data_IF_904224199243
#
_entry.id   IF_904224199243
#
_cell.length_a   1.000
_cell.length_b   1.000
_cell.length_c   1.000
_cell.angle_alpha   90.00
_cell.angle_beta   90.00
_cell.angle_gamma   90.00
#
_symmetry.space_group_name_H-M   'P 1'
#
loop_
_entity.id
_entity.type
_entity.pdbx_description
1 polymer ?
#
# COMPACT_ATOMS: atom_id res chain seq x y z
N UNK A 1 22.22 -4.86 18.33
CA UNK A 1 21.16 -5.28 17.07
C UNK A 1 20.20 -4.97 17.55
N UNK A 2 19.60 -3.62 16.74
CA UNK A 2 18.40 -3.24 16.97
C UNK A 2 17.46 -3.96 16.33
N UNK A 3 16.54 -4.34 17.25
CA UNK A 3 14.92 -5.56 17.05
C UNK A 3 14.45 -4.73 15.61
N UNK A 4 15.13 -6.20 15.03
CA UNK A 4 14.07 -5.71 13.30
C UNK A 4 12.98 -5.28 13.60
N UNK A 5 12.16 -5.93 14.28
CA UNK A 5 10.84 -5.52 14.50
C UNK A 5 10.61 -3.87 14.96
N UNK A 6 11.20 -3.40 15.60
CA UNK A 6 11.39 -1.95 15.77
C UNK A 6 11.81 -0.93 14.92
N UNK A 7 13.13 -1.27 14.37
CA UNK A 7 12.83 -0.55 13.06
C UNK A 7 12.16 -0.47 11.40
N UNK A 8 11.42 -1.73 11.44
CA UNK A 8 10.24 -1.78 11.06
C UNK A 8 8.60 -1.00 11.19
N UNK A 9 8.64 -0.95 13.01
CA UNK A 9 8.04 0.14 13.11
C UNK A 9 7.78 1.39 13.20
N UNK A 10 9.46 1.87 13.40
CA UNK A 10 9.73 3.42 13.15
C UNK A 10 9.41 3.41 11.70
N UNK A 11 10.18 2.67 10.18
CA UNK A 11 10.29 3.18 9.51
C UNK A 11 8.83 3.07 8.70
N UNK A 12 7.89 2.41 8.75
CA UNK A 12 6.40 1.49 8.30
C UNK A 12 5.62 3.11 8.93
N UNK A 13 6.14 2.93 10.68
CA UNK A 13 5.24 4.35 11.46
C UNK A 13 4.18 3.75 11.60
N UNK A 14 4.00 2.52 12.12
CA UNK A 14 2.90 1.65 13.47
C UNK A 14 3.12 2.01 14.78
N UNK A 15 2.62 1.28 15.54
CA UNK A 15 3.03 0.89 16.53
C UNK A 15 2.01 -0.57 17.09
N UNK A 16 2.30 -0.97 18.42
CA UNK A 16 1.96 -2.30 18.78
C UNK A 16 0.37 -2.45 18.78
N UNK A 17 -0.56 -1.36 19.37
CA UNK A 17 -2.09 -1.22 18.85
C UNK A 17 -2.59 -1.32 17.83
N UNK A 18 -1.94 -0.75 16.82
CA UNK A 18 -2.29 -0.85 15.62
C UNK A 18 -1.52 -2.03 14.74
N UNK A 19 -0.57 -2.89 15.24
CA UNK A 19 -0.49 -4.07 15.31
C UNK A 19 -1.32 -5.10 15.47
N UNK A 20 -1.91 -5.12 16.84
CA UNK A 20 -2.76 -5.88 17.53
C UNK A 20 -4.42 -5.74 17.30
N UNK A 21 -4.60 -4.39 16.05
CA UNK A 21 -6.14 -4.11 15.80
C UNK A 21 -6.17 -4.98 14.17
N UNK A 22 -4.82 -5.34 13.49
CA UNK A 22 -4.74 -5.20 12.19
C UNK A 22 -4.52 -6.97 12.61
N UNK A 23 -3.95 -7.69 13.11
CA UNK A 23 -4.37 -8.88 13.56
C UNK A 23 -5.60 -9.25 13.70
N UNK A 24 -6.91 -8.51 14.03
CA UNK A 24 -7.82 -8.54 14.52
C UNK A 24 -8.92 -8.61 12.98
N UNK A 25 -8.00 -8.01 12.00
CA UNK A 25 -8.49 -7.45 10.34
C UNK A 25 -9.20 -6.25 10.34
N UNK A 26 -8.71 -5.02 11.68
CA UNK A 26 -9.52 -3.83 11.43
C UNK A 26 -8.39 -3.14 11.60
N UNK A 27 -8.76 -1.53 10.82
CA UNK A 27 -7.97 -0.96 10.29
C UNK A 27 -8.13 0.17 12.29
N UNK A 28 -6.86 0.32 12.85
CA UNK A 28 -6.57 1.08 14.26
C UNK A 28 -7.19 2.38 14.24
N UNK A 29 -7.76 3.09 14.83
CA UNK A 29 -7.47 4.40 14.92
C UNK A 29 -6.54 5.75 14.15
N UNK A 30 -5.40 5.51 14.75
CA UNK A 30 -4.22 6.35 14.05
C UNK A 30 -3.90 6.19 12.35
N UNK A 31 -4.21 4.79 12.42
CA UNK A 31 -4.18 4.48 10.38
C UNK A 31 -5.15 5.16 10.11
N UNK A 32 -6.70 5.32 10.44
CA UNK A 32 -7.82 5.89 10.09
C UNK A 32 -7.40 7.32 9.91
N UNK A 33 -6.87 8.29 10.69
CA UNK A 33 -6.17 9.31 10.30
C UNK A 33 -5.74 9.57 9.29
N UNK A 34 -4.67 8.58 9.15
CA UNK A 34 -3.34 8.57 8.34
C UNK A 34 -3.96 8.76 7.33
N UNK A 35 -4.97 7.51 6.61
CA UNK A 35 -5.85 7.30 5.58
C UNK A 35 -6.62 8.28 5.06
N UNK A 36 -7.27 8.99 6.40
CA UNK A 36 -8.05 10.59 6.09
C UNK A 36 -7.25 11.46 5.80
N UNK A 37 -6.03 11.42 6.50
CA UNK A 37 -5.38 12.81 6.14
C UNK A 37 -4.38 12.98 4.43
N UNK A 38 -4.37 11.56 4.15
CA UNK A 38 -4.03 11.43 2.34
C UNK A 38 -5.29 11.30 1.75
N UNK A 39 -6.17 11.36 2.41
CA UNK A 39 -7.72 11.60 1.18
C UNK A 39 -7.45 12.64 1.47
N UNK A 40 -7.50 13.64 2.38
CA UNK A 40 -7.86 15.31 2.33
C UNK A 40 -6.69 16.01 1.88
N UNK A 41 -5.37 15.10 1.56
CA UNK A 41 -4.24 16.04 0.43
C UNK A 41 -4.76 15.96 -0.99
N UNK A 42 -5.22 14.70 -1.39
CA UNK A 42 -5.95 14.60 -2.66
C UNK A 42 -6.76 15.98 -2.79
N UNK A 43 -7.81 16.12 -1.92
CA UNK A 43 -8.48 16.73 -2.00
C UNK A 43 -7.84 18.59 -2.46
N UNK A 44 -7.10 19.08 -1.49
CA UNK A 44 -6.28 19.73 -1.40
C UNK A 44 -5.60 20.25 -2.86
N UNK A 45 -4.90 19.23 -3.37
CA UNK A 45 -4.22 19.17 -4.61
C UNK A 45 -5.11 19.21 -5.72
N UNK A 46 -6.72 18.96 -5.77
CA UNK A 46 -7.24 19.53 -6.70
C UNK A 46 -7.89 20.91 -6.41
N UNK A 47 -8.02 21.23 -5.05
CA UNK A 47 -8.59 22.87 -5.22
C UNK A 47 -6.96 23.56 -5.70
N UNK A 48 -5.73 23.17 -5.34
CA UNK A 48 -4.81 23.65 -6.07
C UNK A 48 -4.69 24.08 -7.54
N UNK A 49 -5.01 22.24 -8.16
CA UNK A 49 -4.78 22.83 -9.76
C UNK A 49 -6.09 23.61 -10.16
N UNK A 50 -7.07 23.19 -9.35
CA UNK A 50 -8.37 24.50 -9.76
C UNK A 50 -8.22 25.83 -9.82
N UNK A 51 -7.14 26.18 -9.00
CA UNK A 51 -7.08 27.32 -8.68
C UNK A 51 -5.73 28.07 -9.59
N UNK A 52 -4.82 27.04 -10.23
CA UNK A 52 -4.28 27.81 -11.34
C UNK A 52 -4.86 27.39 -12.86
N UNK A 53 -5.66 26.58 -12.76
CA UNK A 53 -6.64 26.38 -14.24
C UNK A 53 -7.31 28.07 -14.31
N UNK A 54 -7.94 27.97 -13.00
CA UNK A 54 -8.48 29.45 -13.16
C UNK A 54 -7.73 31.05 -13.61
N UNK A 55 -6.78 30.89 -13.14
CA UNK A 55 -5.40 32.02 -13.11
C UNK A 55 -5.71 31.51 -14.85
N UNK A 56 -4.97 30.77 -15.78
CA UNK A 56 -4.78 30.49 -16.69
C UNK A 56 -5.48 30.78 -17.67
N UNK A 57 -7.23 30.69 -17.20
CA UNK A 57 -8.43 31.18 -18.18
C UNK A 57 -7.96 32.70 -18.36
N UNK A 58 -7.80 33.24 -16.86
CA UNK A 58 -7.78 34.50 -16.87
C UNK A 58 -6.57 35.11 -17.94
N UNK A 59 -5.53 34.72 -17.38
CA UNK A 59 -4.36 35.12 -18.67
C UNK A 59 -4.93 34.60 -19.93
N UNK A 60 -5.46 33.91 -20.45
CA UNK A 60 -5.77 33.72 -22.13
C UNK A 60 -6.73 34.68 -22.30
N UNK A 61 -7.50 34.98 -21.40
CA UNK A 61 -8.58 35.76 -21.80
C UNK A 61 -8.03 37.58 -21.93
N UNK A 62 -7.03 37.40 -20.98
CA UNK A 62 -5.85 39.09 -21.46
C UNK A 62 -4.90 38.76 -22.38
N UNK A 63 -4.21 37.66 -22.78
CA UNK A 63 -3.93 37.38 -24.01
C UNK A 63 -4.08 37.81 -25.52
N UNK A 64 -5.56 37.63 -25.90
CA UNK A 64 -6.15 37.44 -26.96
C UNK A 64 -6.69 36.27 -27.79
N UNK A 65 -7.01 36.26 -28.51
CA UNK A 65 -7.27 35.22 -29.63
C UNK A 65 -6.00 33.89 -29.66
N UNK A 66 -4.80 33.73 -29.62
CA UNK A 66 -3.76 32.76 -29.58
C UNK A 66 -3.51 32.42 -28.12
N UNK A 67 -4.19 33.20 -26.88
CA UNK A 67 -3.83 32.94 -25.32
C UNK A 67 -4.70 31.94 -25.77
N UNK A 68 -6.06 32.36 -25.80
CA UNK A 68 -7.23 31.64 -25.61
C UNK A 68 -6.78 29.91 -26.06
N UNK A 69 -6.56 29.78 -26.75
CA UNK A 69 -6.14 28.45 -27.74
C UNK A 69 -5.01 27.90 -27.06
N UNK A 70 -3.63 28.18 -26.70
CA UNK A 70 -2.88 27.71 -26.14
C UNK A 70 -3.15 27.67 -24.51
N UNK A 71 -3.61 28.31 -23.55
CA UNK A 71 -3.67 28.35 -22.45
C UNK A 71 -4.66 27.31 -22.05
N UNK A 72 -6.09 27.78 -22.84
CA UNK A 72 -7.05 27.16 -22.76
C UNK A 72 -7.51 25.09 -22.99
N UNK A 73 -5.87 24.94 -23.68
CA UNK A 73 -5.68 23.29 -24.43
C UNK A 73 -4.74 23.42 -23.04
N UNK A 74 -3.79 23.67 -22.46
CA UNK A 74 -3.18 23.21 -21.08
C UNK A 74 -3.73 23.21 -20.23
N UNK A 75 -4.97 24.15 -19.76
CA UNK A 75 -5.85 24.57 -18.78
C UNK A 75 -6.68 23.11 -18.92
N UNK A 76 -7.45 22.88 -19.72
CA UNK A 76 -8.35 21.28 -19.98
C UNK A 76 -7.60 20.27 -19.44
N UNK A 77 -6.19 20.46 -20.30
CA UNK A 77 -5.60 18.83 -19.94
C UNK A 77 -5.29 18.72 -18.61
N UNK A 78 -4.68 19.82 -18.16
CA UNK A 78 -5.00 19.58 -16.53
C UNK A 78 -5.40 19.83 -15.47
N UNK A 79 -7.01 20.10 -15.87
CA UNK A 79 -8.19 19.89 -14.98
C UNK A 79 -8.38 18.18 -15.60
N UNK A 80 -8.18 17.84 -16.56
CA UNK A 80 -8.89 15.99 -17.15
C UNK A 80 -7.88 15.50 -16.02
N UNK A 81 -6.62 15.64 -16.04
CA UNK A 81 -5.67 14.52 -15.29
C UNK A 81 -5.77 15.16 -13.80
N UNK A 82 -5.90 16.08 -13.34
CA UNK A 82 -6.55 16.14 -11.87
C UNK A 82 -7.71 15.98 -11.50
N UNK A 83 -8.99 15.82 -12.14
CA UNK A 83 -10.35 14.92 -11.67
C UNK A 83 -10.02 13.80 -12.11
N UNK A 84 -9.41 12.78 -12.99
CA UNK A 84 -8.82 11.70 -13.06
C UNK A 84 -8.11 11.06 -11.28
N UNK A 85 -7.04 11.79 -11.47
CA UNK A 85 -6.45 11.27 -10.22
C UNK A 85 -7.39 11.42 -8.88
N UNK A 86 -7.70 12.99 -8.79
CA UNK A 86 -9.01 12.78 -7.60
C UNK A 86 -9.79 12.12 -7.77
N UNK A 87 -10.27 11.09 -8.70
CA UNK A 87 -11.67 10.19 -8.68
C UNK A 87 -10.64 9.01 -8.46
N UNK A 88 -9.99 8.13 -8.79
CA UNK A 88 -9.20 7.19 -7.78
C UNK A 88 -8.73 7.32 -6.68
N UNK A 89 -8.04 8.10 -6.67
CA UNK A 89 -7.34 8.51 -5.75
C UNK A 89 -8.53 8.39 -4.37
N UNK A 90 -9.48 9.47 -4.77
CA UNK A 90 -10.49 9.80 -3.43
C UNK A 90 -11.24 8.62 -3.14
N UNK A 91 -12.03 7.61 -4.20
CA UNK A 91 -12.31 6.84 -3.85
C UNK A 91 -11.97 5.43 -3.56
N UNK A 92 -10.53 4.98 -4.16
CA UNK A 92 -9.95 4.27 -3.42
C UNK A 92 -9.95 4.08 -1.76
N UNK A 93 -9.55 5.28 -1.21
CA UNK A 93 -9.31 5.79 0.36
C UNK A 93 -10.85 5.49 1.01
N UNK A 94 -11.66 6.39 0.51
CA UNK A 94 -12.42 6.33 0.78
C UNK A 94 -13.75 4.48 0.73
N UNK A 95 -12.90 3.69 -0.41
CA UNK A 95 -13.51 2.44 0.34
C UNK A 95 -13.04 1.62 1.47
N UNK A 96 -11.69 1.72 1.48
CA UNK A 96 -10.54 1.53 3.09
C UNK A 96 -11.20 2.26 3.88
N UNK A 97 -11.51 3.47 4.17
CA UNK A 97 -11.79 3.96 5.32
C UNK A 97 -13.25 3.58 5.62
N UNK A 98 -13.82 3.31 4.80
CA UNK A 98 -15.86 2.89 5.10
C UNK A 98 -15.22 1.28 5.25
N UNK A 99 -15.17 0.52 4.82
CA UNK A 99 -15.03 -0.88 4.91
C UNK A 99 -13.98 -1.49 6.37
N UNK A 100 -13.26 -0.02 6.90
CA UNK A 100 -12.36 -0.75 7.99
C UNK A 100 -12.01 -1.72 8.19
N UNK A 101 -11.25 -2.37 7.12
CA UNK A 101 -10.83 -3.46 7.22
C UNK A 101 -9.49 -3.91 6.55
N UNK A 102 -8.66 -4.37 7.47
CA UNK A 102 -7.00 -4.77 6.90
C UNK A 102 -6.93 -5.81 6.66
N UNK A 103 -6.39 -6.76 5.33
CA UNK A 103 -6.24 -7.71 4.61
C UNK A 103 -4.65 -8.01 5.29
N UNK A 104 -4.70 -9.60 5.19
CA UNK A 104 -3.13 -10.39 5.40
C UNK A 104 -3.24 -10.80 4.63
N UNK A 105 -1.66 -10.48 4.13
CA UNK A 105 -0.75 -11.53 3.56
C UNK A 105 0.36 -11.87 4.04
N UNK A 106 0.85 -13.36 3.72
CA UNK A 106 2.05 -14.05 4.44
C UNK A 106 2.92 -14.54 3.20
N UNK A 107 4.18 -14.22 3.13
CA UNK A 107 4.92 -15.03 1.91
C UNK A 107 6.71 -14.27 2.42
N UNK A 108 7.53 -14.58 1.14
CA UNK A 108 8.71 -14.38 1.28
C UNK A 108 8.66 -12.95 0.09
N UNK A 109 9.39 -11.79 0.44
CA UNK A 109 9.34 -10.63 0.07
C UNK A 109 10.73 -10.56 -1.01
N UNK A 110 9.93 -10.24 -2.38
CA UNK A 110 11.00 -9.93 -3.31
C UNK A 110 10.69 -7.94 -3.04
N UNK A 111 12.13 -7.21 -4.02
CA UNK A 111 12.19 -5.89 -4.28
C UNK A 111 11.50 -5.76 -5.56
N UNK A 112 11.03 -4.97 -5.47
CA UNK A 112 10.60 -4.26 -6.96
C UNK A 112 11.77 -3.09 -7.57
N UNK A 113 12.54 -3.20 -8.51
CA UNK A 113 13.22 -2.90 -9.21
C UNK A 113 12.82 -1.81 -9.64
N UNK A 114 13.26 0.16 -9.52
CA UNK A 114 12.19 0.55 -10.33
C UNK A 114 14.16 1.33 -11.45
N UNK A 115 13.72 0.61 -12.44
CA UNK A 115 14.89 1.23 -13.75
C UNK A 115 15.52 2.78 -13.62
N UNK A 116 15.70 3.07 -12.81
CA UNK A 116 16.59 4.37 -13.23
C UNK A 116 18.06 3.82 -13.19
N UNK A 117 17.89 3.25 -14.38
CA UNK A 117 19.38 2.60 -15.30
C UNK A 117 20.30 3.31 -15.38
N UNK A 118 21.27 3.94 -14.66
CA UNK A 118 22.87 4.10 -14.84
C UNK A 118 23.49 3.10 -15.22
N UNK A 119 23.84 2.63 -16.65
CA UNK A 119 24.46 1.52 -17.43
C UNK A 119 23.88 0.45 -16.71
N UNK A 120 22.47 0.05 -16.86
CA UNK A 120 21.80 -1.10 -16.44
C UNK A 120 22.16 -1.62 -15.33
N UNK A 121 22.30 -0.99 -14.44
CA UNK A 121 22.12 -1.24 -13.18
C UNK A 121 20.78 -0.87 -12.17
N UNK A 122 20.21 -1.66 -11.95
CA UNK A 122 18.80 -1.27 -10.81
C UNK A 122 19.64 -0.79 -9.12
N UNK A 123 19.94 0.54 -9.22
CA UNK A 123 19.76 0.48 -7.68
C UNK A 123 19.32 0.98 -6.83
N UNK A 124 17.79 0.68 -6.89
CA UNK A 124 17.14 1.85 -5.90
C UNK A 124 16.00 0.79 -5.70
N UNK A 125 15.50 0.10 -4.64
CA UNK A 125 14.22 -0.47 -4.70
C UNK A 125 13.00 0.48 -4.39
N UNK A 126 11.83 0.44 -5.50
CA UNK A 126 10.48 0.91 -4.95
C UNK A 126 9.50 0.63 -4.75
N UNK A 127 9.75 -0.55 -4.03
CA UNK A 127 8.70 -1.62 -3.27
C UNK A 127 8.84 -2.69 -3.20
N UNK A 128 7.90 -3.75 -2.57
CA UNK A 128 8.50 -4.74 -2.08
C UNK A 128 6.65 -5.75 -2.88
N UNK A 129 7.16 -6.84 -3.38
CA UNK A 129 6.05 -7.82 -3.90
C UNK A 129 5.98 -8.88 -2.67
N UNK A 130 4.72 -9.49 -2.51
CA UNK A 130 5.34 -10.98 -1.91
C UNK A 130 3.56 -11.73 -2.29
N UNK A 131 3.91 -12.65 -3.29
CA UNK A 131 3.05 -13.26 -4.27
C UNK A 131 2.76 -12.23 -5.24
N UNK A 132 0.87 -12.12 -5.82
CA UNK A 132 1.02 -11.56 -6.63
C UNK A 132 0.80 -9.82 -6.02
N UNK A 133 0.89 -9.69 -4.95
CA UNK A 133 0.72 -8.26 -4.16
C UNK A 133 1.87 -7.47 -4.10
N UNK A 134 1.70 -6.01 -5.03
CA UNK A 134 2.67 -5.15 -4.82
C UNK A 134 2.81 -4.06 -3.77
N UNK A 135 3.67 -3.79 -3.13
CA UNK A 135 3.42 -2.53 -2.46
C UNK A 135 4.75 -1.89 -3.06
N UNK A 136 4.20 -0.67 -3.20
CA UNK A 136 4.81 1.04 -3.58
C UNK A 136 5.40 1.31 -1.98
N UNK A 137 6.73 1.27 -2.44
CA UNK A 137 7.15 1.90 -1.09
C UNK A 137 8.28 2.98 -1.37
N UNK A 138 8.58 4.15 -0.31
CA UNK A 138 9.90 4.54 -0.66
C UNK A 138 11.15 3.98 -0.07
N UNK A 139 12.06 3.93 -0.64
CA UNK A 139 13.57 3.13 -0.83
C UNK A 139 13.93 3.40 0.94
N UNK A 140 13.52 3.56 1.46
CA UNK A 140 14.11 3.61 3.32
C UNK A 140 13.13 2.72 3.71
N UNK A 141 11.93 2.52 3.57
CA UNK A 141 10.54 1.71 3.62
C UNK A 141 11.18 0.65 3.21
N UNK A 142 11.62 0.18 2.07
CA UNK A 142 11.74 -1.03 0.81
C UNK A 142 12.90 -1.80 1.70
N UNK A 143 13.80 -0.98 2.31
CA UNK A 143 15.16 -1.56 2.76
C UNK A 143 14.94 -1.82 4.07
N UNK A 144 13.83 -1.62 4.88
CA UNK A 144 13.58 -2.12 6.33
C UNK A 144 13.35 -3.66 6.29
N UNK A 145 12.83 -3.94 5.04
CA UNK A 145 13.01 -5.87 4.77
C UNK A 145 14.01 -6.13 4.31
N UNK A 146 14.18 -7.68 4.53
CA UNK A 146 15.00 -8.20 4.15
C UNK A 146 14.77 -9.44 2.65
N UNK A 147 15.02 -9.11 1.53
CA UNK A 147 14.69 -9.60 0.77
C UNK A 147 15.02 -11.30 0.57
N UNK A 148 14.07 -12.16 0.39
CA UNK A 148 14.36 -13.24 0.68
C UNK A 148 13.91 -13.47 1.97
N UNK A 149 13.67 -13.10 2.88
CA UNK A 149 12.76 -13.32 4.45
C UNK A 149 11.39 -13.38 4.12
N UNK A 150 10.43 -14.07 4.90
CA UNK A 150 9.33 -14.32 5.63
C UNK A 150 8.59 -13.50 6.26
N UNK A 151 7.67 -12.42 5.49
CA UNK A 151 6.79 -11.58 6.34
C UNK A 151 5.33 -12.04 6.44
N UNK A 152 4.58 -11.48 7.59
CA UNK A 152 3.08 -11.40 7.65
C UNK A 152 2.62 -9.96 7.58
N UNK A 153 2.19 -9.36 6.28
CA UNK A 153 1.93 -7.73 6.00
C UNK A 153 0.33 -7.87 6.45
N UNK A 154 -0.28 -6.92 6.87
CA UNK A 154 -1.51 -6.29 6.64
C UNK A 154 -1.59 -5.10 5.96
N UNK A 155 -2.48 -4.75 4.85
CA UNK A 155 -2.50 -3.68 3.90
C UNK A 155 -3.86 -2.97 4.25
N UNK A 156 -4.34 -2.07 3.37
CA UNK A 156 -5.84 -1.78 2.89
C UNK A 156 -5.63 -2.12 1.38
N UNK A 157 -6.99 -2.50 1.53
CA UNK A 157 -6.91 -3.60 0.24
C UNK A 157 -7.11 -2.61 -1.00
N UNK A 158 -7.63 -1.37 -0.73
CA UNK A 158 -8.44 -0.90 -2.03
C UNK A 158 -6.78 0.11 -2.57
N UNK A 159 -6.21 0.46 -1.60
CA UNK A 159 -5.28 1.51 -1.89
C UNK A 159 -4.34 0.51 -1.49
N UNK A 160 -3.91 -0.71 -1.43
CA UNK A 160 -2.60 -1.21 -0.99
C UNK A 160 -1.61 -0.50 -0.23
N UNK A 161 -2.10 0.14 0.76
CA UNK A 161 -0.87 0.35 1.55
C UNK A 161 -0.74 -0.35 2.79
N UNK A 162 0.51 -0.36 2.77
CA UNK A 162 1.03 -0.90 3.99
C UNK A 162 0.73 -0.84 5.34
N UNK A 163 -0.09 -1.02 5.98
CA UNK A 163 -0.64 -0.85 7.45
C UNK A 163 0.59 -1.33 8.57
N UNK A 164 0.88 -2.35 8.89
CA UNK A 164 1.67 -2.68 9.82
C UNK A 164 2.93 -4.37 9.07
N UNK A 165 3.88 -4.62 9.55
CA UNK A 165 4.60 -5.86 9.43
C UNK A 165 4.98 -6.21 10.14
N UNK A 166 5.15 -7.82 10.24
CA UNK A 166 5.79 -8.86 10.80
C UNK A 166 6.43 -9.66 10.27
N UNK A 167 7.96 -9.47 10.99
CA UNK A 167 9.48 -10.65 10.36
C UNK A 167 8.96 -12.04 11.49
N UNK A 168 8.67 -13.19 10.33
CA UNK A 168 8.49 -14.70 10.88
C UNK A 168 10.16 -15.08 10.77
N UNK A 169 10.46 -14.97 11.70
CA UNK A 169 11.89 -16.16 12.32
C UNK A 169 11.52 -17.28 12.33
N UNK A 170 11.40 -18.71 11.61
CA UNK A 170 11.82 -19.46 11.17
C UNK A 170 12.03 -20.69 12.05
N UNK A 171 13.42 -19.88 12.70
CA UNK A 171 14.36 -20.33 13.59
C UNK A 171 13.40 -20.22 15.15
N UNK A 172 12.54 -19.45 15.51
CA UNK A 172 11.85 -19.68 16.62
C UNK A 172 10.98 -20.78 16.65
N UNK A 173 11.41 -21.13 18.18
CA UNK A 173 10.24 -22.20 18.94
C UNK A 173 8.97 -21.89 18.63
N UNK A 174 8.34 -20.56 18.61
CA UNK A 174 6.68 -20.04 18.44
C UNK A 174 6.42 -20.50 16.87
N UNK A 175 7.39 -20.33 15.92
CA UNK A 175 6.87 -20.35 14.73
C UNK A 175 6.32 -22.02 14.20
N UNK A 176 6.69 -22.81 15.34
CA UNK A 176 6.47 -24.46 14.44
C UNK A 176 4.96 -24.68 15.38
N UNK A 177 4.20 -23.90 15.71
CA UNK A 177 3.25 -24.51 16.64
C UNK A 177 2.05 -23.90 15.99
N UNK A 178 2.10 -23.09 14.60
CA UNK A 178 0.85 -22.95 14.09
C UNK A 178 0.74 -24.35 12.52
N UNK A 179 1.78 -25.23 12.51
CA UNK A 179 2.11 -26.32 11.65
C UNK A 179 1.23 -27.48 12.30
N UNK A 180 0.74 -27.75 13.67
CA UNK A 180 0.35 -28.79 14.11
C UNK A 180 -0.98 -28.57 14.15
N UNK A 181 -1.33 -27.77 13.80
CA UNK A 181 -3.25 -27.73 13.39
C UNK A 181 -3.57 -27.83 11.91
N UNK A 182 -2.92 -27.17 11.36
CA UNK A 182 -2.64 -27.62 9.70
C UNK A 182 -2.49 -29.27 9.38
N UNK A 183 -1.53 -29.93 9.59
CA UNK A 183 -1.44 -30.98 9.51
C UNK A 183 -2.77 -31.97 10.25
N UNK A 184 -3.26 -31.53 11.44
CA UNK A 184 -4.18 -32.62 11.89
C UNK A 184 -5.77 -32.46 11.13
N UNK A 185 -5.84 -31.25 10.07
CA UNK A 185 -6.89 -31.22 9.38
C UNK A 185 -6.73 -32.21 7.67
N UNK A 186 -5.62 -32.32 7.48
CA UNK A 186 -5.14 -33.07 6.10
C UNK A 186 -5.52 -34.62 6.32
N UNK A 187 -4.95 -35.09 7.28
CA UNK A 187 -5.36 -36.51 8.31
C UNK A 187 -6.35 -36.95 8.57
N UNK A 188 -7.39 -36.02 9.04
CA UNK A 188 -8.74 -36.42 9.15
C UNK A 188 -9.74 -36.46 7.89
N UNK A 189 -9.16 -35.52 6.90
CA UNK A 189 -10.31 -35.67 5.52
C UNK A 189 -9.64 -36.96 4.67
N UNK A 190 -8.30 -37.75 4.92
CA UNK A 190 -8.37 -38.87 4.27
C UNK A 190 -9.23 -39.91 4.89
N UNK A 191 -9.52 -40.05 6.25
CA UNK A 191 -9.81 -41.33 6.84
C UNK A 191 -11.65 -41.26 6.88
N UNK A 192 -11.83 -40.05 6.51
CA UNK A 192 -13.33 -39.74 5.94
C UNK A 192 -13.75 -40.63 5.01
N UNK A 193 -13.05 -40.19 4.02
CA UNK A 193 -13.10 -40.92 2.70
C UNK A 193 -13.14 -42.05 2.62
N UNK A 194 -12.40 -42.76 3.53
CA UNK A 194 -12.19 -44.70 3.56
C UNK A 194 -13.41 -45.26 4.15
N UNK A 195 -14.09 -44.55 4.84
CA UNK A 195 -15.10 -44.93 5.71
C UNK A 195 -16.30 -45.10 4.74
N UNK A 196 -16.49 -44.40 3.80
CA UNK A 196 -17.75 -43.96 2.81
C UNK A 196 -17.80 -44.99 1.74
N UNK A 197 -16.48 -45.92 1.51
CA UNK A 197 -16.57 -46.83 0.46
C UNK A 197 -16.64 -47.93 1.04
N UNK A 198 -16.77 -48.76 2.16
CA UNK A 198 -17.22 -49.98 2.29
C UNK A 198 -19.02 -50.25 3.03
#
# INVERSE_FOLDING_TARGET
>A
MLDAGAELQAVINFDADDLLANKQGHLSHHQREQLGARQKRSLRLLMTVAGVVALMVVGAVLLGNLGIIVLGVMALILAVMAVVEYMVGYQTYTRDLNANYAETIQGMVHYIWRGDSIMGIETRPSGIRIGDVQFLLMEDQARAFIEGEIYVLHYAPSTHTLLSAEHIDLQSPASLSVDEDIAYWEVNIDNDQAQASS
#
